data_IF_668882737403
#
_entry.id   IF_668882737403
#
_cell.length_a   1.000
_cell.length_b   1.000
_cell.length_c   1.000
_cell.angle_alpha   90.00
_cell.angle_beta   90.00
_cell.angle_gamma   90.00
#
_symmetry.space_group_name_H-M   'P 1'
#
loop_
_entity.id
_entity.type
_entity.pdbx_description
1 polymer ?
#
# COMPACT_ATOMS: atom_id res chain seq x y z
N UNK A 1 7.90 -6.76 -3.16
CA UNK A 1 8.89 -5.43 -3.19
C UNK A 1 9.11 -5.00 -1.43
N UNK A 2 8.62 -5.90 -0.85
CA UNK A 2 8.65 -5.53 0.78
C UNK A 2 10.68 -5.45 0.68
N UNK A 3 11.52 -6.21 0.11
CA UNK A 3 12.42 -6.69 0.44
C UNK A 3 13.32 -5.68 0.11
N UNK A 4 13.27 -5.07 -1.07
CA UNK A 4 14.02 -3.69 -1.58
C UNK A 4 13.93 -2.68 -0.78
N UNK A 5 12.73 -2.05 -0.68
CA UNK A 5 12.80 -1.27 0.65
C UNK A 5 13.39 -1.34 1.48
N UNK A 6 13.39 -2.50 2.45
CA UNK A 6 13.76 -2.58 3.90
C UNK A 6 15.35 -2.92 3.68
N UNK A 7 15.73 -3.00 2.70
CA UNK A 7 17.29 -3.72 2.06
C UNK A 7 18.06 -2.35 1.98
N UNK A 8 17.23 -1.17 1.07
CA UNK A 8 17.61 -0.18 0.93
C UNK A 8 17.47 1.06 1.51
N UNK A 9 16.34 1.29 2.82
CA UNK A 9 16.18 1.86 3.54
C UNK A 9 17.54 1.93 4.48
N UNK A 10 18.27 0.78 5.44
CA UNK A 10 18.98 0.83 6.24
C UNK A 10 20.10 1.18 5.64
N UNK A 11 20.46 0.69 4.15
CA UNK A 11 21.54 0.46 2.83
C UNK A 11 22.27 2.26 3.25
N UNK A 12 21.11 3.00 2.74
CA UNK A 12 21.13 4.67 2.50
C UNK A 12 21.39 5.37 3.84
N UNK A 13 20.69 4.50 4.84
CA UNK A 13 20.66 5.05 6.19
C UNK A 13 22.50 5.01 7.12
N UNK A 14 22.81 3.65 6.41
CA UNK A 14 24.12 3.89 6.68
C UNK A 14 25.37 4.31 5.41
N UNK A 15 24.87 4.66 4.86
CA UNK A 15 25.82 5.80 3.72
C UNK A 15 25.97 6.70 3.99
N UNK A 16 24.84 7.10 4.77
CA UNK A 16 24.26 8.63 5.05
C UNK A 16 24.48 9.32 6.22
N UNK A 17 24.84 8.40 7.74
CA UNK A 17 25.39 8.38 9.04
C UNK A 17 26.72 9.00 9.05
N UNK A 18 27.63 8.49 7.98
CA UNK A 18 28.63 9.36 8.07
C UNK A 18 28.91 11.03 7.72
N UNK A 19 28.09 11.25 6.83
CA UNK A 19 27.70 12.76 6.95
C UNK A 19 26.57 13.46 6.93
N UNK A 20 25.91 12.83 8.14
CA UNK A 20 24.91 13.72 8.13
C UNK A 20 24.45 12.93 9.67
N UNK A 21 23.92 14.34 10.86
CA UNK A 21 23.24 13.90 12.56
C UNK A 21 22.24 12.63 12.38
N UNK A 22 22.01 11.92 13.05
CA UNK A 22 20.25 11.18 13.18
C UNK A 22 19.29 12.29 12.85
N UNK A 23 19.32 13.51 13.22
CA UNK A 23 18.25 14.27 13.18
C UNK A 23 18.01 14.60 11.60
N UNK A 24 19.51 14.74 10.85
CA UNK A 24 19.28 15.19 9.51
C UNK A 24 18.58 14.39 8.70
N UNK A 25 19.47 12.77 8.97
CA UNK A 25 18.97 11.79 8.09
C UNK A 25 17.98 11.55 8.07
N UNK A 26 17.23 12.08 9.54
CA UNK A 26 15.69 11.97 9.52
C UNK A 26 14.89 12.42 8.38
N UNK A 27 14.86 13.92 9.07
CA UNK A 27 14.73 15.20 7.75
C UNK A 27 15.13 15.00 6.46
N UNK A 28 15.73 14.63 6.24
CA UNK A 28 16.21 13.88 4.24
C UNK A 28 15.35 12.94 4.26
N UNK A 29 15.20 11.54 4.82
CA UNK A 29 14.31 10.49 4.66
C UNK A 29 12.93 11.00 4.57
N UNK A 30 12.65 11.97 5.75
CA UNK A 30 11.35 12.68 5.89
C UNK A 30 11.12 13.23 4.40
N UNK A 31 11.74 14.27 3.98
CA UNK A 31 11.32 14.74 2.77
C UNK A 31 11.39 14.32 1.14
N UNK A 32 12.32 12.74 1.63
CA UNK A 32 12.36 12.15 0.11
C UNK A 32 10.52 11.05 0.18
N UNK A 33 10.13 10.92 1.50
CA UNK A 33 8.66 10.53 1.70
C UNK A 33 8.03 11.50 1.11
N UNK A 34 8.03 12.65 1.34
CA UNK A 34 6.60 13.97 1.42
C UNK A 34 6.77 13.90 -0.36
N UNK A 35 8.25 14.10 -0.95
CA UNK A 35 8.38 14.16 -2.41
C UNK A 35 7.53 12.77 -3.24
N UNK A 36 7.99 11.77 -2.20
CA UNK A 36 8.05 10.56 -3.09
C UNK A 36 5.97 10.56 -3.17
N UNK A 37 5.22 11.10 -2.20
CA UNK A 37 4.01 11.11 -1.93
C UNK A 37 3.70 12.27 -2.47
N UNK A 38 4.06 13.59 -3.16
CA UNK A 38 3.67 14.73 -3.70
C UNK A 38 3.36 13.88 -5.13
N UNK A 39 4.56 13.65 -5.85
CA UNK A 39 4.60 12.97 -6.99
C UNK A 39 3.73 11.82 -6.94
N UNK A 40 3.19 11.07 -6.41
CA UNK A 40 2.66 9.99 -6.52
C UNK A 40 0.66 10.66 -6.50
N UNK A 41 0.46 11.98 -5.56
CA UNK A 41 -0.74 12.67 -6.19
C UNK A 41 -0.41 12.99 -7.78
N UNK A 42 0.36 13.74 -8.03
CA UNK A 42 0.48 14.24 -9.55
C UNK A 42 0.54 13.34 -10.21
N UNK A 43 1.45 11.90 -10.12
CA UNK A 43 0.89 10.85 -11.14
C UNK A 43 -0.53 10.18 -11.41
N UNK A 44 -1.47 10.51 -10.17
CA UNK A 44 -2.87 9.69 -10.13
C UNK A 44 -3.83 10.91 -11.14
N UNK A 45 -3.30 12.56 -10.61
CA UNK A 45 -3.63 13.19 -11.31
C UNK A 45 -3.56 13.27 -12.92
N UNK A 46 -2.44 13.05 -13.54
CA UNK A 46 -2.30 12.92 -14.74
C UNK A 46 -2.35 11.45 -15.55
N UNK A 47 -2.95 10.39 -14.91
CA UNK A 47 -3.46 9.17 -14.94
C UNK A 47 -5.17 9.77 -14.74
N UNK A 48 -5.63 10.08 -14.21
CA UNK A 48 -6.62 10.55 -14.20
C UNK A 48 -7.36 11.01 -15.67
N UNK A 49 -6.61 11.18 -16.35
CA UNK A 49 -6.72 11.39 -17.95
C UNK A 49 -7.08 10.08 -18.61
N UNK A 50 -6.04 9.15 -18.40
CA UNK A 50 -6.37 7.78 -19.09
C UNK A 50 -7.41 7.02 -18.60
N UNK A 51 -8.61 7.56 -17.41
CA UNK A 51 -9.09 6.31 -17.00
C UNK A 51 -11.07 7.47 -17.70
N UNK A 52 -11.06 7.74 -18.64
CA UNK A 52 -12.61 7.06 -19.59
C UNK A 52 -12.78 5.82 -19.50
N UNK A 53 -12.77 5.11 -18.63
CA UNK A 53 -13.16 3.38 -18.57
C UNK A 53 -14.56 3.72 -18.77
N UNK A 54 -15.15 3.30 -19.47
CA UNK A 54 -16.11 2.99 -20.04
C UNK A 54 -16.98 2.48 -18.42
N UNK A 55 -18.27 3.20 -17.73
CA UNK A 55 -18.66 2.34 -16.85
C UNK A 55 -19.88 1.35 -17.34
N UNK A 56 -19.40 0.08 -17.95
CA UNK A 56 -19.98 -0.73 -18.23
C UNK A 56 -19.64 -1.78 -17.31
N UNK A 57 -20.13 -1.83 -16.21
CA UNK A 57 -21.58 -2.90 -16.19
C UNK A 57 -22.33 -2.60 -14.81
N UNK A 58 -23.35 -1.78 -15.21
CA UNK A 58 -24.47 -1.07 -13.96
C UNK A 58 -25.66 -2.40 -14.41
N UNK A 59 -26.16 -3.43 -13.81
CA UNK A 59 -26.81 -4.21 -13.70
C UNK A 59 -27.38 -4.49 -14.88
N UNK A 60 -26.97 -6.01 -15.08
CA UNK A 60 -27.62 -7.24 -15.80
C UNK A 60 -28.60 -7.83 -14.85
N UNK A 61 -29.80 -7.45 -14.74
CA UNK A 61 -30.35 -8.30 -13.39
C UNK A 61 -30.58 -9.75 -13.67
N UNK A 62 -30.63 -10.18 -12.70
CA UNK A 62 -30.59 -11.16 -12.21
C UNK A 62 -31.77 -12.25 -12.77
N UNK A 63 -30.97 -13.08 -13.94
CA UNK A 63 -31.79 -14.09 -14.51
C UNK A 63 -31.61 -15.13 -13.98
N UNK A 64 -31.67 -15.27 -12.87
CA UNK A 64 -31.97 -16.54 -11.68
C UNK A 64 -33.31 -17.34 -11.55
N UNK A 65 -33.69 -17.71 -12.37
CA UNK A 65 -34.32 -18.41 -12.04
C UNK A 65 -34.81 -19.74 -13.71
N UNK A 66 -34.17 -20.30 -13.85
CA UNK A 66 -34.47 -21.21 -15.14
C UNK A 66 -33.78 -22.72 -14.22
N UNK A 67 -35.21 -23.84 -14.44
CA UNK A 67 -34.97 -24.62 -14.11
C UNK A 67 -33.38 -25.66 -13.85
N UNK A 68 -34.18 -26.05 -12.89
CA UNK A 68 -33.46 -27.99 -12.76
C UNK A 68 -34.19 -28.88 -13.68
N UNK A 69 -33.39 -29.41 -15.08
CA UNK A 69 -33.95 -30.37 -15.50
C UNK A 69 -32.37 -31.52 -15.35
N UNK A 70 -32.60 -32.61 -14.28
CA UNK A 70 -31.92 -33.68 -14.28
C UNK A 70 -31.11 -33.60 -15.30
N UNK A 71 -30.12 -34.11 -16.56
CA UNK A 71 -29.45 -34.95 -16.87
C UNK A 71 -27.91 -35.43 -17.30
N UNK A 72 -27.96 -36.93 -16.31
CA UNK A 72 -26.68 -37.34 -16.59
C UNK A 72 -25.71 -37.41 -17.88
N UNK A 73 -24.75 -37.35 -17.90
CA UNK A 73 -23.77 -37.63 -18.60
C UNK A 73 -22.63 -37.65 -18.63
N UNK A 74 -21.77 -38.75 -18.50
CA UNK A 74 -20.57 -39.37 -18.87
C UNK A 74 -19.50 -38.02 -18.71
N UNK A 75 -18.51 -38.97 -17.62
CA UNK A 75 -17.10 -39.29 -17.40
C UNK A 75 -16.34 -39.05 -19.05
N UNK A 76 -15.94 -37.55 -19.33
CA UNK A 76 -15.19 -37.91 -20.00
C UNK A 76 -13.92 -37.22 -19.28
N UNK A 77 -12.67 -38.18 -18.97
CA UNK A 77 -11.88 -37.64 -18.18
C UNK A 77 -11.01 -36.91 -19.70
N UNK A 78 -10.84 -35.28 -20.25
CA UNK A 78 -10.07 -34.87 -20.83
C UNK A 78 -9.03 -34.51 -20.03
N UNK A 79 -7.93 -35.32 -19.59
CA UNK A 79 -6.67 -34.98 -19.10
C UNK A 79 -6.12 -34.01 -20.26
N UNK A 80 -6.87 -32.65 -19.75
CA UNK A 80 -6.26 -30.81 -20.23
C UNK A 80 -4.79 -30.93 -20.01
N UNK A 81 -4.23 -31.56 -20.71
CA UNK A 81 -3.22 -31.01 -20.85
C UNK A 81 -2.65 -29.66 -20.71
N UNK A 82 -2.38 -28.95 -19.33
CA UNK A 82 -2.54 -28.08 -19.07
C UNK A 82 -0.86 -27.49 -19.79
N UNK A 83 -0.43 -27.15 -21.27
CA UNK A 83 0.59 -26.98 -21.66
C UNK A 83 0.98 -26.08 -20.71
N UNK A 84 2.79 -26.23 -20.02
CA UNK A 84 3.53 -25.50 -18.97
C UNK A 84 3.60 -24.27 -19.54
N UNK A 85 2.49 -23.28 -19.60
CA UNK A 85 3.32 -22.12 -19.97
C UNK A 85 3.48 -21.57 -18.65
N UNK A 86 5.11 -21.56 -18.51
CA UNK A 86 5.57 -20.95 -17.23
C UNK A 86 4.76 -20.11 -16.85
N UNK A 87 4.46 -19.93 -15.38
CA UNK A 87 4.47 -19.21 -14.71
C UNK A 87 5.18 -17.47 -14.72
N UNK A 88 5.86 -17.15 -14.70
CA UNK A 88 6.94 -15.92 -15.14
C UNK A 88 6.71 -15.35 -16.54
N UNK A 89 6.44 -16.23 -17.67
CA UNK A 89 5.79 -15.59 -18.95
C UNK A 89 4.20 -15.07 -18.75
N UNK A 90 3.56 -15.73 -18.33
CA UNK A 90 1.68 -15.36 -17.95
C UNK A 90 2.01 -13.78 -17.14
N UNK A 91 2.74 -13.96 -15.74
CA UNK A 91 3.00 -13.08 -14.47
C UNK A 91 3.84 -11.77 -15.98
N UNK A 92 4.79 -12.04 -16.44
CA UNK A 92 5.77 -11.15 -16.92
C UNK A 92 4.41 -9.93 -17.96
N UNK A 93 3.71 -10.60 -19.08
CA UNK A 93 2.93 -10.22 -19.81
C UNK A 93 1.75 -9.25 -19.07
N UNK A 94 1.46 -9.53 -17.87
CA UNK A 94 0.56 -8.98 -17.05
C UNK A 94 1.19 -7.19 -16.59
N UNK A 95 1.93 -7.82 -15.83
CA UNK A 95 2.83 -6.81 -15.37
C UNK A 95 3.48 -5.38 -16.90
N UNK A 96 3.19 -6.12 -18.15
CA UNK A 96 3.23 -5.24 -19.05
C UNK A 96 2.16 -4.05 -19.26
N UNK A 97 0.93 -4.27 -18.40
CA UNK A 97 -0.01 -3.23 -18.43
C UNK A 97 0.48 -1.63 -17.44
N UNK A 98 0.08 -0.69 -18.48
CA UNK A 98 0.43 0.01 -17.67
C UNK A 98 -0.39 0.86 -16.33
N UNK A 99 -1.62 0.57 -16.31
CA UNK A 99 -2.07 0.69 -15.31
C UNK A 99 -1.55 -0.13 -14.08
N UNK A 100 -1.05 -1.04 -13.97
CA UNK A 100 -0.43 -2.12 -12.88
C UNK A 100 0.89 -1.66 -12.50
N UNK A 101 1.53 -1.24 -13.29
CA UNK A 101 2.52 -1.03 -13.35
C UNK A 101 3.00 0.50 -12.41
N UNK A 102 2.13 1.36 -13.19
CA UNK A 102 2.11 2.88 -12.00
C UNK A 102 1.59 2.54 -10.86
N UNK A 103 0.67 1.63 -10.55
CA UNK A 103 -0.33 1.46 -9.09
C UNK A 103 1.25 0.87 -8.57
N UNK A 104 2.06 -0.32 -9.08
CA UNK A 104 3.26 -1.05 -7.97
C UNK A 104 3.97 0.23 -8.02
N UNK A 105 4.75 0.73 -8.87
CA UNK A 105 5.65 2.00 -8.52
C UNK A 105 5.13 2.92 -7.27
N UNK A 106 3.64 2.93 -7.60
CA UNK A 106 3.51 4.03 -6.41
C UNK A 106 3.40 2.99 -4.94
N UNK A 107 2.82 2.44 -5.23
CA UNK A 107 2.58 0.96 -3.25
C UNK A 107 4.41 1.17 -3.39
N UNK A 108 4.92 1.09 -4.09
CA UNK A 108 6.67 0.54 -4.13
C UNK A 108 7.15 2.30 -3.37
N UNK A 109 7.21 2.85 -3.97
CA UNK A 109 7.39 4.42 -3.60
C UNK A 109 7.10 4.53 -1.82
N UNK A 110 5.60 4.08 -2.15
CA UNK A 110 5.23 4.26 -0.47
C UNK A 110 5.56 3.40 0.34
N UNK A 111 5.69 2.69 0.03
CA UNK A 111 6.45 1.71 1.19
C UNK A 111 7.98 1.69 1.77
N UNK A 112 8.68 1.88 0.59
CA UNK A 112 9.78 2.63 0.46
C UNK A 112 9.98 3.63 1.66
N UNK A 113 9.56 5.10 1.17
CA UNK A 113 8.83 5.82 2.26
C UNK A 113 8.39 5.58 3.91
N UNK A 114 7.56 4.66 3.92
CA UNK A 114 7.57 4.04 5.14
C UNK A 114 8.51 3.05 6.16
N UNK A 115 8.99 2.43 5.20
CA UNK A 115 10.46 1.71 5.81
C UNK A 115 11.39 2.69 6.14
N UNK A 116 11.92 3.20 5.72
CA UNK A 116 13.05 4.46 5.89
C UNK A 116 11.74 5.20 7.12
N UNK A 117 10.99 5.48 7.23
CA UNK A 117 10.48 5.95 8.33
C UNK A 117 10.54 5.00 10.05
N UNK A 118 9.60 3.94 9.64
CA UNK A 118 9.76 2.72 10.53
C UNK A 118 11.66 2.77 10.84
N UNK A 119 12.43 1.99 10.05
CA UNK A 119 14.27 2.74 10.29
C UNK A 119 14.29 3.63 10.97
N UNK A 120 14.21 4.77 11.11
CA UNK A 120 14.51 6.40 11.34
C UNK A 120 13.62 6.27 12.35
N UNK A 121 12.36 5.91 13.00
CA UNK A 121 11.63 6.25 13.84
C UNK A 121 12.44 5.94 15.19
N UNK A 122 12.55 4.83 15.23
CA UNK A 122 13.46 4.07 16.35
C UNK A 122 14.62 4.79 16.92
N UNK A 123 15.89 5.70 16.24
CA UNK A 123 16.45 5.98 16.65
C UNK A 123 15.92 7.76 16.94
N UNK A 124 15.26 8.47 16.25
CA UNK A 124 14.38 9.42 16.61
C UNK A 124 13.88 9.66 17.82
N UNK A 125 13.34 8.37 18.34
CA UNK A 125 12.46 8.42 19.74
C UNK A 125 13.84 8.33 20.94
N UNK A 126 14.92 7.42 20.81
CA UNK A 126 15.59 7.54 21.67
C UNK A 126 16.69 8.99 21.90
N UNK A 127 16.99 9.28 20.98
CA UNK A 127 17.45 10.71 21.07
C UNK A 127 16.63 11.82 21.33
N UNK A 128 15.20 11.85 21.04
CA UNK A 128 14.28 13.18 21.40
C UNK A 128 13.81 12.76 22.68
N UNK A 129 13.25 11.62 22.70
CA UNK A 129 12.00 11.72 23.89
C UNK A 129 13.54 10.60 24.95
N UNK A 130 14.57 10.44 25.15
CA UNK A 130 15.34 9.72 25.87
C UNK A 130 14.48 8.81 26.52
N UNK A 131 13.85 7.87 25.47
CA UNK A 131 12.54 6.68 26.18
C UNK A 131 13.69 5.49 26.49
N UNK A 132 13.14 4.95 27.32
CA UNK A 132 13.84 3.35 27.66
C UNK A 132 13.23 2.46 26.81
N UNK A 133 14.02 1.67 26.47
CA UNK A 133 13.69 -0.05 25.45
C UNK A 133 12.08 -0.38 25.55
N UNK A 134 11.62 -0.26 26.49
CA UNK A 134 10.49 -0.94 27.11
C UNK A 134 9.41 0.35 26.51
N UNK A 135 9.32 1.56 26.32
CA UNK A 135 9.04 2.73 25.78
C UNK A 135 8.89 2.48 24.34
N UNK A 136 10.18 1.97 24.06
CA UNK A 136 9.75 1.83 22.12
C UNK A 136 9.32 0.38 22.18
N UNK A 137 9.23 -0.64 22.59
CA UNK A 137 8.57 -1.62 22.72
C UNK A 137 6.62 -1.10 22.28
N UNK A 138 6.13 -0.38 23.15
CA UNK A 138 4.93 -0.25 23.59
C UNK A 138 4.73 0.85 22.33
N UNK A 139 5.25 1.44 21.99
CA UNK A 139 4.93 2.49 20.93
C UNK A 139 4.91 1.83 19.02
N UNK A 140 5.62 1.08 19.14
CA UNK A 140 5.67 0.37 17.87
C UNK A 140 4.39 -0.87 18.40
N UNK A 141 3.87 -1.18 18.98
CA UNK A 141 2.67 -2.05 19.60
C UNK A 141 1.70 -1.14 19.31
N UNK A 142 1.45 0.11 19.36
CA UNK A 142 0.92 1.11 19.47
C UNK A 142 0.44 1.90 18.05
N UNK A 143 1.76 1.61 16.91
CA UNK A 143 1.80 1.91 15.71
C UNK A 143 0.78 0.65 14.60
N UNK A 144 1.24 -0.32 15.12
CA UNK A 144 0.98 -1.97 15.13
C UNK A 144 -1.04 -1.75 15.20
N UNK A 145 -1.18 -1.48 16.42
CA UNK A 145 -2.62 -1.45 16.67
C UNK A 145 -3.51 -0.36 16.08
N UNK A 146 -2.87 1.02 15.94
CA UNK A 146 -3.77 2.03 15.55
C UNK A 146 -4.14 1.85 13.63
N UNK A 147 -2.63 1.12 13.39
CA UNK A 147 -2.75 0.46 11.73
C UNK A 147 -3.99 -0.16 11.78
N UNK A 148 -3.76 -0.89 12.39
CA UNK A 148 -4.89 -2.37 12.36
C UNK A 148 -6.25 -1.62 12.45
N UNK A 149 -6.43 -0.96 13.72
CA UNK A 149 -7.74 -0.72 13.68
C UNK A 149 -8.43 0.24 12.68
N UNK A 150 -7.48 1.06 12.01
CA UNK A 150 -7.58 1.82 10.53
C UNK A 150 -8.25 1.08 9.74
N UNK A 151 -6.75 0.24 9.54
CA UNK A 151 -7.42 -0.47 8.14
C UNK A 151 -8.52 -1.82 7.94
N UNK A 152 -9.03 -2.28 9.39
CA UNK A 152 -10.23 -3.23 9.64
C UNK A 152 -11.34 -2.62 10.07
N UNK A 153 -11.37 -1.15 10.36
CA UNK A 153 -12.60 -0.90 10.53
C UNK A 153 -12.92 0.65 10.27
N UNK A 154 -12.36 1.82 10.37
CA UNK A 154 -12.31 2.93 9.75
C UNK A 154 -12.33 2.67 8.46
N UNK A 155 -10.82 2.67 7.74
CA UNK A 155 -11.03 2.56 6.26
C UNK A 155 -12.00 2.18 5.53
N UNK A 156 -12.57 0.71 5.69
CA UNK A 156 -13.36 0.35 4.86
C UNK A 156 -14.67 1.12 5.30
N UNK A 157 -15.08 1.83 6.03
CA UNK A 157 -16.24 2.55 6.39
C UNK A 157 -15.81 3.89 5.25
N UNK A 158 -15.02 4.64 5.38
CA UNK A 158 -14.48 5.63 4.51
C UNK A 158 -14.94 5.21 2.99
N UNK A 159 -14.61 4.22 2.86
CA UNK A 159 -14.25 3.45 1.57
C UNK A 159 -15.87 3.26 0.77
N UNK A 160 -17.08 3.16 1.88
CA UNK A 160 -18.35 3.63 1.66
C UNK A 160 -18.94 4.53 0.77
N UNK A 161 -17.57 6.02 1.76
CA UNK A 161 -18.65 7.28 1.06
C UNK A 161 -17.51 8.08 0.00
N UNK A 162 -16.06 7.43 0.12
CA UNK A 162 -15.50 8.25 -0.80
C UNK A 162 -14.77 7.01 -1.66
N UNK A 163 -14.88 7.59 -3.17
CA UNK A 163 -14.29 6.43 -4.11
C UNK A 163 -12.72 6.13 -3.96
N UNK A 164 -12.40 5.23 -4.84
CA UNK A 164 -11.14 4.63 -4.26
C UNK A 164 -9.98 6.17 -4.86
N UNK A 165 -10.04 6.23 -5.48
CA UNK A 165 -8.91 7.77 -5.91
C UNK A 165 -9.23 8.47 -4.82
N UNK A 166 -10.16 9.24 -4.68
CA UNK A 166 -10.58 9.91 -3.45
C UNK A 166 -9.91 9.84 -1.78
N UNK A 167 -9.69 8.38 -1.81
CA UNK A 167 -9.13 7.56 -0.99
C UNK A 167 -7.93 7.62 -0.44
N UNK A 168 -7.26 7.27 -1.68
CA UNK A 168 -5.64 6.65 -2.14
C UNK A 168 -5.22 8.49 -1.95
N UNK A 169 -5.75 9.16 -2.79
CA UNK A 169 -5.32 10.84 -2.38
C UNK A 169 -5.36 11.18 -0.82
N UNK A 170 -6.68 10.82 -0.25
CA UNK A 170 -6.71 11.39 1.47
C UNK A 170 -5.36 10.63 2.61
N UNK A 171 -5.44 9.29 2.36
CA UNK A 171 -4.18 7.95 2.16
C UNK A 171 -2.58 9.20 2.18
N UNK A 172 -2.64 9.65 1.15
CA UNK A 172 -1.26 10.22 0.72
C UNK A 172 -1.06 11.73 1.22
N UNK A 173 -1.95 12.20 1.00
CA UNK A 173 -2.29 13.56 1.69
C UNK A 173 -2.09 13.70 3.53
N UNK A 174 -3.10 13.26 3.78
CA UNK A 174 -2.68 12.63 5.46
C UNK A 174 -1.55 11.87 6.30
N UNK A 175 -0.90 11.19 5.11
CA UNK A 175 0.33 10.44 5.77
C UNK A 175 1.39 11.66 5.92
N UNK A 176 1.63 12.13 4.45
CA UNK A 176 2.89 13.39 4.07
C UNK A 176 2.68 14.25 5.59
N UNK A 177 1.65 15.14 5.42
CA UNK A 177 1.18 16.05 6.62
C UNK A 177 1.80 15.81 7.87
N UNK A 178 1.33 14.34 8.24
CA UNK A 178 1.41 14.16 10.18
C UNK A 178 2.37 13.89 9.88
N UNK A 179 3.20 13.14 9.03
CA UNK A 179 4.59 12.75 8.86
C UNK A 179 5.60 14.30 8.90
N UNK A 180 5.01 15.31 8.17
CA UNK A 180 5.66 16.76 8.24
C UNK A 180 5.63 17.30 9.49
N UNK A 181 4.23 17.27 10.31
CA UNK A 181 4.20 17.46 11.52
C UNK A 181 5.46 17.21 12.38
N UNK A 182 5.20 15.77 12.52
CA UNK A 182 6.43 14.96 13.37
C UNK A 182 7.95 15.26 13.22
N UNK A 183 8.40 15.48 12.50
CA UNK A 183 9.51 16.28 11.33
C UNK A 183 10.27 17.80 12.55
N UNK A 184 8.73 18.85 12.80
CA UNK A 184 8.89 20.01 12.95
C UNK A 184 8.81 20.18 14.42
N UNK A 185 7.76 18.87 15.34
CA UNK A 185 7.94 19.16 16.36
C UNK A 185 8.29 18.07 17.76
N UNK A 186 9.49 18.76 18.86
CA UNK A 186 9.35 17.94 19.48
C UNK A 186 8.72 17.43 20.60
N UNK A 187 7.25 17.51 20.83
CA UNK A 187 6.27 17.10 21.55
C UNK A 187 5.68 15.51 21.46
N UNK A 188 6.04 14.84 22.69
CA UNK A 188 5.54 13.30 22.21
C UNK A 188 4.21 12.81 22.22
N UNK A 189 3.25 13.93 23.14
CA UNK A 189 2.19 13.93 22.64
C UNK A 189 1.64 14.08 21.75
N UNK A 190 1.91 15.19 20.45
CA UNK A 190 1.97 15.14 19.31
C UNK A 190 2.67 14.54 18.61
N UNK A 191 3.36 13.24 18.61
CA UNK A 191 3.76 12.74 18.12
C UNK A 191 3.20 11.19 17.75
N UNK A 192 2.33 11.35 19.73
CA UNK A 192 1.37 9.91 19.07
C UNK A 192 0.12 10.32 18.17
N UNK A 193 -0.33 11.29 18.64
CA UNK A 193 -1.35 11.79 17.21
C UNK A 193 -1.41 11.93 16.47
N UNK A 194 0.22 12.38 15.57
CA UNK A 194 0.43 12.14 13.46
C UNK A 194 0.44 10.72 13.85
N UNK A 195 1.03 10.28 14.71
CA UNK A 195 1.51 8.66 14.08
C UNK A 195 0.19 7.77 14.34
N UNK A 196 -1.26 8.02 14.71
CA UNK A 196 -2.34 7.69 14.44
C UNK A 196 -2.87 8.23 13.27
N UNK A 197 -3.24 9.03 12.55
CA UNK A 197 -3.13 9.69 11.44
C UNK A 197 -2.26 9.17 10.57
N UNK A 198 -1.10 9.15 10.69
CA UNK A 198 -0.24 8.18 9.68
C UNK A 198 -0.35 7.00 9.52
N UNK A 199 -0.75 5.96 10.51
CA UNK A 199 -1.48 5.24 10.69
C UNK A 199 -2.73 5.12 9.45
N UNK A 200 -3.88 5.32 9.79
CA UNK A 200 -4.81 5.87 9.34
C UNK A 200 -4.63 6.42 7.86
N UNK A 201 -3.66 6.91 7.26
CA UNK A 201 -3.52 7.44 5.61
C UNK A 201 -2.78 6.03 5.43
N UNK A 202 -1.48 5.22 5.97
CA UNK A 202 -0.90 4.17 5.50
C UNK A 202 -2.34 2.88 5.37
N UNK A 203 -3.15 2.69 6.23
CA UNK A 203 -4.18 1.73 6.15
C UNK A 203 -5.16 2.35 4.55
N UNK A 204 -5.33 3.32 4.93
CA UNK A 204 -5.82 3.98 3.15
C UNK A 204 -5.19 3.65 1.78
N UNK A 205 -4.23 3.99 2.04
CA UNK A 205 -3.27 3.26 0.95
C UNK A 205 -3.10 1.95 0.75
N UNK A 206 -2.99 1.38 1.57
CA UNK A 206 -2.69 -0.21 1.59
C UNK A 206 -3.99 -0.74 1.23
N UNK A 207 -5.11 -0.58 1.68
CA UNK A 207 -6.58 -1.10 1.63
C UNK A 207 -7.34 -0.97 -0.26
N UNK A 208 -6.40 0.82 -0.76
CA UNK A 208 -6.96 0.56 -2.33
C UNK A 208 -6.59 0.48 -3.11
N UNK A 209 -4.46 -0.32 -2.69
CA UNK A 209 -3.79 -0.32 -3.80
C UNK A 209 -4.21 -2.08 -3.49
N UNK A 210 -4.47 -2.71 -2.32
CA UNK A 210 -4.39 -4.29 -2.53
C UNK A 210 -6.24 -3.97 -2.94
N UNK A 211 -7.03 -3.26 -2.68
CA UNK A 211 -8.21 -3.86 -3.80
C UNK A 211 -8.20 -3.27 -5.15
N UNK A 212 -7.04 -2.50 -5.98
CA UNK A 212 -7.07 -2.34 -7.61
C UNK A 212 -6.44 -3.89 -8.10
N UNK A 213 -5.02 -4.20 -7.36
CA UNK A 213 -4.69 -4.90 -7.37
C UNK A 213 -5.20 -6.85 -7.72
N UNK A 214 -6.31 -6.81 -6.48
CA UNK A 214 -6.63 -7.94 -6.16
C UNK A 214 -8.01 -7.97 -7.11
N UNK A 215 -8.58 -6.92 -7.73
CA UNK A 215 -9.91 -6.14 -8.87
C UNK A 215 -8.88 -6.68 -10.51
N UNK A 216 -7.98 -5.94 -10.71
CA UNK A 216 -7.41 -6.32 -11.80
C UNK A 216 -6.52 -8.03 -11.81
N UNK A 217 -6.13 -8.75 -11.01
CA UNK A 217 -5.53 -9.81 -10.79
C UNK A 217 -6.94 -10.55 -11.07
N UNK A 218 -8.04 -10.41 -10.63
CA UNK A 218 -9.17 -11.02 -11.32
C UNK A 218 -9.89 -11.56 -12.35
N UNK A 219 -9.89 -9.80 -12.74
CA UNK A 219 -10.06 -9.66 -14.31
C UNK A 219 -9.01 -10.56 -15.75
N UNK A 220 -7.25 -10.51 -14.78
CA UNK A 220 -6.61 -11.26 -15.14
C UNK A 220 -6.78 -12.85 -14.85
N UNK A 221 -6.91 -13.30 -13.94
CA UNK A 221 -7.03 -14.90 -13.78
C UNK A 221 -5.90 -14.89 -12.81
N UNK A 222 -4.78 -14.16 -12.69
CA UNK A 222 -3.75 -14.55 -12.01
C UNK A 222 -4.07 -13.84 -10.51
N UNK A 223 -4.74 -14.06 -9.52
CA UNK A 223 -4.56 -13.65 -8.58
C UNK A 223 -3.92 -14.21 -7.51
N UNK A 224 -3.89 -15.74 -7.70
CA UNK A 224 -2.68 -16.58 -6.38
C UNK A 224 -1.25 -16.11 -6.86
N UNK A 225 -1.01 -15.59 -8.45
CA UNK A 225 0.40 -15.20 -8.72
C UNK A 225 0.84 -14.06 -8.04
N UNK A 226 -0.47 -12.86 -8.19
CA UNK A 226 -0.10 -12.07 -8.52
C UNK A 226 -0.06 -11.25 -5.93
N UNK A 227 -0.62 -12.06 -5.72
CA UNK A 227 -0.92 -11.91 -4.13
C UNK A 227 -0.09 -13.38 -3.83
N UNK A 228 1.20 -13.62 -4.08
CA UNK A 228 1.51 -14.93 -3.18
C UNK A 228 0.76 -15.96 -3.10
N UNK A 229 -0.22 -16.48 -3.52
CA UNK A 229 -1.19 -17.60 -2.83
C UNK A 229 -0.96 -18.79 -4.06
N UNK A 230 -0.16 -19.38 -3.22
CA UNK A 230 0.02 -21.14 -3.87
C UNK A 230 -1.08 -21.77 -2.43
#
# INVERSE_FOLDING_TARGET
MFGIGFALGPALAGVLSDAFTVNEMFKFGFALACLNMALNVNTFKGASILRAVPKAVKNTPDQRTRKVSTEANETTKSSVQVEGSSLPAHVSKIMLHPDLILILIIHGLTSFGQFCYISTVTLLIRDRFFTDPNHFGRLLSYFGITFSVSMWIIVPRLGSFFSEISLLIFGLIITALMRLINSCHNSLLLFYVAHTFIGLGTASISFVITNIVTRKGRAYEVTGSLVGGE
#
